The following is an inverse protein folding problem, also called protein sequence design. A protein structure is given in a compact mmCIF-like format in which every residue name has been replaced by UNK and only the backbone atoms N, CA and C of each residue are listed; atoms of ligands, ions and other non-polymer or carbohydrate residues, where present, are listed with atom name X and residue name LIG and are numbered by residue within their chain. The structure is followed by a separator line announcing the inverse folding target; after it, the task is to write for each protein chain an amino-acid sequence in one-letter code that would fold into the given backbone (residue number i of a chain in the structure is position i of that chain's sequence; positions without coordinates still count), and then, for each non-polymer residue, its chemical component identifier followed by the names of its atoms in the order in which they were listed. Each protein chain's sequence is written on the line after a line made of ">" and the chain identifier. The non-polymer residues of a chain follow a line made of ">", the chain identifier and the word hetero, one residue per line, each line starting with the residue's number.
data_IF_903762907595
#
_entry.id   IF_903762907595
#
_cell.length_a   1.000
_cell.length_b   1.000
_cell.length_c   1.000
_cell.angle_alpha   90.00
_cell.angle_beta   90.00
_cell.angle_gamma   90.00
#
_symmetry.space_group_name_H-M   'P 1'
#
loop_
_entity.id
_entity.type
_entity.pdbx_description
1 polymer ?
#
# COMPACT_ATOMS: atom_id res chain seq x y z
N UNK A 1 -12.99 52.29 -0.36
CA UNK A 1 -13.10 51.68 -1.42
C UNK A 1 -11.42 50.79 -0.81
N UNK A 2 -12.23 49.89 -0.56
CA UNK A 2 -11.16 48.61 0.26
C UNK A 2 -10.63 47.65 -0.57
N UNK A 3 -9.39 47.88 -0.57
CA UNK A 3 -8.41 46.48 -1.73
C UNK A 3 -8.54 45.35 -0.88
N UNK A 4 -9.37 44.34 -1.34
CA UNK A 4 -8.85 42.92 -0.86
C UNK A 4 -7.62 42.50 -1.78
N UNK A 5 -6.38 42.99 -0.63
CA UNK A 5 -5.52 41.93 -1.28
C UNK A 5 -6.04 40.17 -1.06
N UNK A 6 -5.93 39.67 -2.68
CA UNK A 6 -6.00 38.13 -2.46
C UNK A 6 -4.87 37.21 -2.36
N UNK A 7 -3.96 37.70 -1.80
CA UNK A 7 -3.06 36.51 -1.01
C UNK A 7 -3.37 35.11 -1.79
N UNK A 8 -2.39 34.83 -2.84
CA UNK A 8 -2.41 33.63 -3.87
C UNK A 8 -1.99 32.56 -2.91
N UNK A 9 -2.08 31.90 -2.29
CA UNK A 9 -1.68 31.40 -1.45
C UNK A 9 -1.35 30.21 -2.53
N UNK A 10 -0.17 29.97 -2.84
CA UNK A 10 0.82 29.34 -3.52
C UNK A 10 0.92 27.98 -2.37
N UNK A 11 0.01 26.79 -2.65
CA UNK A 11 0.24 25.89 -1.70
C UNK A 11 1.45 25.29 -2.54
N UNK A 12 2.81 25.41 -2.09
CA UNK A 12 3.75 24.34 -2.36
C UNK A 12 3.24 23.33 -1.56
N UNK A 13 2.84 22.21 -2.45
CA UNK A 13 2.50 20.61 -2.02
C UNK A 13 4.16 20.08 -2.08
N UNK A 14 4.23 19.71 -0.43
CA UNK A 14 5.72 19.07 -0.67
C UNK A 14 6.17 17.59 -1.29
N UNK A 15 6.86 17.85 -1.72
CA UNK A 15 7.24 15.85 -2.45
C UNK A 15 6.37 15.13 -1.76
N UNK A 16 5.39 14.56 -2.52
CA UNK A 16 5.07 13.25 -1.27
C UNK A 16 6.13 12.03 -1.62
N UNK A 17 7.01 11.88 -2.34
CA UNK A 17 7.86 10.94 -2.42
C UNK A 17 8.40 10.31 -0.82
N UNK A 18 8.73 10.85 -0.07
CA UNK A 18 9.58 10.75 1.27
C UNK A 18 8.65 10.28 2.40
N UNK A 19 7.56 10.31 2.45
CA UNK A 19 7.02 9.53 3.56
C UNK A 19 5.70 8.62 2.76
N UNK A 20 4.94 7.57 3.16
CA UNK A 20 3.79 7.16 3.31
C UNK A 20 3.07 8.12 3.31
N UNK A 21 1.67 8.18 2.40
CA UNK A 21 0.51 8.92 2.21
C UNK A 21 -0.64 8.18 1.81
N UNK A 22 -1.74 8.49 2.31
CA UNK A 22 -3.29 8.89 1.84
C UNK A 22 -3.91 9.98 0.97
N UNK A 23 -4.21 10.16 -0.03
CA UNK A 23 -4.79 10.92 -0.93
C UNK A 23 -5.95 10.61 -0.82
N UNK A 24 -7.00 11.99 -0.15
CA UNK A 24 -8.37 11.97 -0.69
C UNK A 24 -8.67 12.67 -2.36
N UNK A 25 -9.17 11.55 -2.88
CA UNK A 25 -9.40 11.94 -4.46
C UNK A 25 -10.78 12.51 -4.32
N UNK A 26 -11.51 12.95 -3.80
CA UNK A 26 -12.81 13.82 -3.65
C UNK A 26 -12.75 15.04 -3.91
N UNK A 27 -13.84 15.89 -4.13
CA UNK A 27 -13.97 17.32 -3.99
C UNK A 27 -14.54 17.75 -2.90
N UNK A 28 -14.47 16.57 -1.91
CA UNK A 28 -15.41 17.03 -0.38
C UNK A 28 -14.66 16.60 0.78
N UNK A 29 -14.45 17.03 1.93
CA UNK A 29 -13.94 16.21 3.24
C UNK A 29 -14.23 14.79 2.69
N UNK A 30 -12.97 13.98 3.29
CA UNK A 30 -13.23 12.56 3.35
C UNK A 30 -12.35 12.05 4.84
N UNK A 31 -13.25 11.37 5.64
CA UNK A 31 -12.91 10.87 6.59
C UNK A 31 -12.16 9.69 6.26
N UNK A 32 -10.67 9.18 7.31
CA UNK A 32 -10.03 7.88 7.42
C UNK A 32 -10.56 7.88 8.96
N UNK A 33 -10.64 6.67 8.82
CA UNK A 33 -11.19 6.12 10.41
C UNK A 33 -9.59 5.15 10.00
N UNK A 34 -9.06 5.47 11.80
CA UNK A 34 -7.84 4.96 12.03
C UNK A 34 -8.02 3.81 13.02
N UNK A 35 -8.29 2.53 12.85
CA UNK A 35 -8.73 1.36 14.04
C UNK A 35 -7.23 0.77 14.02
N UNK A 36 -6.85 0.82 15.29
CA UNK A 36 -5.82 0.03 15.88
C UNK A 36 -6.37 -0.97 17.34
N UNK A 37 -6.86 -2.11 16.67
CA UNK A 37 -7.61 -2.78 17.39
C UNK A 37 -7.39 -3.73 18.40
N UNK A 38 -6.19 -4.06 18.99
CA UNK A 38 -5.07 -4.64 19.90
C UNK A 38 -4.98 -3.53 20.57
N UNK A 39 -5.36 -3.45 21.44
CA UNK A 39 -4.93 -2.13 23.23
C UNK A 39 -3.82 -2.20 23.60
N UNK A 40 -3.61 -3.52 23.80
CA UNK A 40 -1.62 -3.77 24.14
C UNK A 40 -0.64 -3.55 23.45
N UNK A 41 -0.96 -3.57 22.04
CA UNK A 41 0.16 -2.89 20.51
C UNK A 41 -0.14 -1.68 20.20
N UNK A 42 -1.21 -0.95 20.86
CA UNK A 42 -1.70 0.74 20.40
C UNK A 42 -0.76 1.57 21.29
N UNK A 43 0.04 1.54 22.36
CA UNK A 43 1.30 1.51 23.16
C UNK A 43 2.11 1.47 22.28
N UNK A 44 2.67 0.34 21.26
CA UNK A 44 3.86 0.13 21.38
C UNK A 44 3.51 0.56 19.83
N UNK A 45 2.56 1.48 19.32
CA UNK A 45 2.78 1.93 17.71
C UNK A 45 2.65 3.30 18.17
N UNK A 46 3.71 3.86 17.62
CA UNK A 46 4.59 5.33 17.67
C UNK A 46 3.75 5.43 16.51
N UNK A 47 2.44 5.39 15.82
CA UNK A 47 2.56 5.96 14.45
C UNK A 47 1.70 7.88 14.75
N UNK A 48 2.13 8.31 13.79
CA UNK A 48 2.16 10.15 13.77
C UNK A 48 1.29 9.85 12.12
N UNK A 49 0.36 11.15 12.47
CA UNK A 49 0.35 12.00 11.20
C UNK A 49 0.32 13.44 10.60
N UNK A 50 0.52 13.87 9.58
CA UNK A 50 0.52 15.28 9.40
C UNK A 50 -0.12 15.40 7.50
N UNK A 51 -0.89 16.63 7.66
CA UNK A 51 -0.86 17.17 6.74
C UNK A 51 -0.24 18.12 5.91
N UNK A 52 0.74 18.52 6.30
CA UNK A 52 1.63 19.38 6.12
C UNK A 52 3.26 18.60 5.88
N UNK A 53 3.45 17.71 6.56
CA UNK A 53 4.83 17.17 7.24
C UNK A 53 5.69 17.89 8.12
N UNK A 54 5.31 18.72 8.38
CA UNK A 54 6.00 19.54 9.34
C UNK A 54 5.24 19.56 10.77
N UNK A 55 4.26 19.71 10.95
CA UNK A 55 3.13 19.43 11.96
C UNK A 55 2.76 17.89 12.26
N UNK A 56 2.96 17.27 13.57
CA UNK A 56 3.08 16.09 13.40
C UNK A 56 2.18 15.59 14.37
N UNK A 57 1.17 14.81 14.52
CA UNK A 57 0.37 14.58 15.85
C UNK A 57 0.45 13.17 15.95
N UNK A 58 0.68 12.68 16.84
CA UNK A 58 0.53 11.19 17.53
C UNK A 58 -1.07 10.76 17.75
N UNK A 59 -1.18 9.76 16.79
CA UNK A 59 -2.34 9.08 17.14
C UNK A 59 -2.53 8.11 18.61
N UNK A 60 -3.30 8.48 19.52
CA UNK A 60 -3.67 8.03 20.42
C UNK A 60 -4.34 7.13 20.96
N UNK A 61 -5.65 7.20 20.08
CA UNK A 61 -6.58 6.14 20.30
C UNK A 61 -7.09 5.25 19.28
N UNK A 62 -7.81 4.56 19.66
CA UNK A 62 -8.87 3.76 18.50
C UNK A 62 -9.82 4.15 18.39
N UNK A 63 -10.51 4.23 16.62
CA UNK A 63 -11.34 4.65 16.16
C UNK A 63 -11.14 6.29 15.82
N UNK A 64 -9.52 6.97 16.07
CA UNK A 64 -9.72 8.21 15.40
C UNK A 64 -10.04 8.25 14.12
N UNK A 65 -11.04 9.11 13.76
CA UNK A 65 -11.27 9.33 12.86
C UNK A 65 -10.76 10.81 12.30
N UNK A 66 -10.22 10.72 11.47
CA UNK A 66 -9.39 11.79 10.77
C UNK A 66 -9.90 12.59 9.37
N UNK A 67 -10.23 13.30 9.45
CA UNK A 67 -10.24 14.24 8.67
C UNK A 67 -9.57 14.68 7.42
N UNK A 68 -9.52 14.29 6.11
CA UNK A 68 -8.71 14.49 4.91
C UNK A 68 -9.11 15.70 3.70
N UNK A 69 -8.63 17.02 3.89
CA UNK A 69 -9.66 17.88 3.08
C UNK A 69 -9.98 17.53 1.64
N UNK A 70 -10.58 18.34 1.22
CA UNK A 70 -10.90 17.78 -0.42
C UNK A 70 -9.24 17.43 -1.18
N UNK A 71 -9.15 16.87 -2.09
CA UNK A 71 -7.74 16.76 -3.04
C UNK A 71 -6.30 17.11 -1.71
N UNK A 72 -6.90 16.53 -0.32
CA UNK A 72 -5.67 16.21 0.54
C UNK A 72 -5.23 15.26 1.09
N UNK A 73 -3.72 15.49 1.42
CA UNK A 73 -2.87 14.58 1.78
C UNK A 73 -2.61 14.24 3.42
N UNK A 74 -2.71 12.92 4.02
CA UNK A 74 -2.21 12.59 5.22
C UNK A 74 -1.64 11.43 5.26
N UNK A 75 -0.10 12.19 5.57
CA UNK A 75 1.42 11.78 5.50
C UNK A 75 1.11 10.74 6.67
N UNK A 76 1.72 9.47 6.86
CA UNK A 76 2.28 8.79 8.19
C UNK A 76 3.63 8.28 8.49
N UNK A 77 3.63 8.41 9.39
CA UNK A 77 5.27 7.96 9.74
C UNK A 77 5.14 7.13 11.50
N UNK A 78 6.25 5.88 11.23
CA UNK A 78 6.47 5.21 12.55
C UNK A 78 7.58 4.88 12.97
N UNK A 79 8.44 4.63 14.13
CA UNK A 79 9.10 4.21 14.65
C UNK A 79 9.34 2.99 15.10
N UNK A 80 8.23 2.48 15.52
CA UNK A 80 8.16 0.64 15.93
C UNK A 80 9.03 -0.61 15.28
N UNK A 81 9.23 -0.30 14.06
CA UNK A 81 9.78 -1.42 13.43
C UNK A 81 8.21 -2.71 12.68
N UNK A 82 7.40 -1.70 12.96
CA UNK A 82 6.13 -2.49 13.04
C UNK A 82 5.07 -1.97 12.43
N UNK A 83 3.92 -2.10 11.34
CA UNK A 83 2.90 -1.48 11.07
C UNK A 83 1.84 -2.82 10.58
N UNK A 84 1.02 -3.01 11.35
CA UNK A 84 0.11 -3.57 10.79
C UNK A 84 -0.83 -4.64 11.97
N UNK A 85 -1.72 -4.97 11.53
CA UNK A 85 -2.47 -6.01 12.09
C UNK A 85 -2.26 -7.13 12.40
N UNK A 86 -3.00 -8.01 13.15
CA UNK A 86 -3.06 -9.32 12.83
C UNK A 86 -4.28 -10.09 12.40
N UNK A 87 -3.93 -10.63 11.13
CA UNK A 87 -5.74 -11.27 10.24
C UNK A 87 -6.69 -10.82 10.32
N UNK A 88 -7.10 -9.99 11.28
CA UNK A 88 -8.35 -9.64 11.58
C UNK A 88 -8.78 -8.40 11.47
N UNK A 89 -7.79 -7.05 11.30
CA UNK A 89 -8.16 -5.80 11.52
C UNK A 89 -7.02 -4.98 10.32
N UNK A 90 -8.42 -4.32 9.62
CA UNK A 90 -8.13 -3.14 8.75
C UNK A 90 -7.81 -1.75 9.67
N UNK A 91 -6.49 -1.41 8.99
CA UNK A 91 -6.05 0.01 10.61
C UNK A 91 -6.88 1.45 9.56
N UNK A 92 -7.14 0.88 8.31
CA UNK A 92 -7.49 1.92 7.36
C UNK A 92 -9.08 1.85 7.13
N UNK A 93 -9.68 2.78 7.59
CA UNK A 93 -11.00 2.69 7.00
C UNK A 93 -11.63 3.99 6.21
N UNK A 94 -10.76 4.34 5.00
CA UNK A 94 -11.32 5.71 4.32
C UNK A 94 -13.13 5.66 3.98
N UNK A 95 -13.38 6.73 4.04
CA UNK A 95 -15.53 7.26 3.93
C UNK A 95 -15.20 7.95 2.52
N UNK A 96 -13.86 7.98 1.65
CA UNK A 96 -13.98 8.36 0.69
C UNK A 96 -12.75 8.04 -0.52
N UNK A 97 -12.96 8.40 -1.76
CA UNK A 97 -11.60 7.61 -2.80
C UNK A 97 -10.58 8.48 -2.84
N UNK A 98 -9.44 6.97 -2.50
CA UNK A 98 -8.31 7.89 -2.02
C UNK A 98 -7.60 7.02 -3.19
N UNK A 99 -6.14 7.57 -3.32
CA UNK A 99 -4.56 7.58 -3.90
C UNK A 99 -4.12 7.28 -2.12
N UNK A 100 -2.95 5.94 -3.03
CA UNK A 100 -1.98 5.66 -1.95
C UNK A 100 -0.54 5.95 -2.79
N UNK A 101 0.83 6.43 -1.72
CA UNK A 101 1.91 6.51 -2.31
C UNK A 101 2.86 6.68 -1.08
N UNK A 102 3.81 7.15 -1.70
CA UNK A 102 5.32 7.31 -0.77
C UNK A 102 6.15 6.41 -0.43
N UNK A 103 6.78 6.42 0.31
CA UNK A 103 7.77 5.04 0.74
C UNK A 103 7.35 4.21 2.03
N UNK A 104 6.92 2.85 1.86
CA UNK A 104 6.37 2.08 3.03
C UNK A 104 7.21 1.94 3.71
N UNK A 105 8.42 2.42 3.74
CA UNK A 105 9.40 2.07 5.11
C UNK A 105 9.45 2.92 6.09
N UNK A 106 8.71 3.99 5.34
CA UNK A 106 8.41 5.17 6.21
C UNK A 106 7.63 4.43 7.56
N UNK A 107 6.47 3.44 7.59
CA UNK A 107 5.67 3.47 8.12
C UNK A 107 6.09 2.19 9.38
N UNK A 108 7.62 1.85 8.80
CA UNK A 108 8.19 0.72 9.87
C UNK A 108 9.70 1.82 10.75
N UNK A 109 10.19 2.55 9.87
CA UNK A 109 11.46 3.22 10.86
C UNK A 109 11.35 4.36 9.74
N UNK A 110 11.18 5.63 9.78
CA UNK A 110 10.87 6.87 9.61
C UNK A 110 12.51 7.62 9.97
N UNK A 111 12.85 7.02 10.80
CA UNK A 111 14.20 8.04 11.24
C UNK A 111 15.73 7.63 10.92
N UNK A 112 15.46 6.06 10.14
CA UNK A 112 15.97 5.22 9.84
C UNK A 112 15.86 4.18 8.46
N UNK A 113 15.27 5.04 7.55
CA UNK A 113 14.52 4.78 6.64
C UNK A 113 15.68 3.44 5.38
N UNK A 114 16.88 3.76 5.45
CA UNK A 114 17.72 3.08 5.02
C UNK A 114 18.02 1.59 5.34
N UNK A 115 18.06 1.56 6.23
CA UNK A 115 17.77 0.48 7.43
C UNK A 115 16.66 -0.19 7.17
N UNK A 116 15.51 0.29 6.45
CA UNK A 116 14.29 -0.91 6.47
C UNK A 116 14.59 -1.48 4.74
N UNK A 117 14.83 -3.02 5.02
CA UNK A 117 14.69 -3.66 4.26
C UNK A 117 14.14 -5.04 3.89
N UNK A 118 13.19 -5.21 5.04
CA UNK A 118 12.32 -5.82 5.38
C UNK A 118 11.02 -5.22 6.09
N UNK A 119 9.66 -5.37 5.08
CA UNK A 119 8.33 -5.57 5.87
C UNK A 119 8.37 -6.89 6.26
N UNK A 120 8.47 -6.69 8.24
CA UNK A 120 8.44 -7.88 9.10
C UNK A 120 7.12 -8.75 8.85
N UNK A 121 6.75 -9.60 9.53
CA UNK A 121 5.88 -10.81 9.38
C UNK A 121 4.46 -9.72 9.78
N UNK A 122 3.01 -10.18 9.23
CA UNK A 122 2.23 -9.38 8.95
C UNK A 122 1.94 -7.72 8.96
N UNK A 123 3.48 -7.47 8.54
CA UNK A 123 3.80 -6.08 8.81
C UNK A 123 2.72 -4.84 7.56
N UNK A 124 1.97 -5.26 6.76
CA UNK A 124 1.47 -4.56 6.11
C UNK A 124 0.34 -5.12 5.54
N UNK A 125 -0.29 -6.16 6.24
CA UNK A 125 -1.39 -7.22 6.19
C UNK A 125 -2.75 -6.81 5.98
N UNK A 126 -3.55 -6.78 5.22
CA UNK A 126 -4.92 -6.56 5.23
C UNK A 126 -5.17 -4.88 5.95
N UNK A 127 -4.27 -3.87 5.17
CA UNK A 127 -4.60 -2.43 6.09
C UNK A 127 -5.73 -1.91 5.57
N UNK A 128 -6.97 -2.16 4.63
CA UNK A 128 -8.18 -1.09 4.27
C UNK A 128 -9.05 -1.94 4.11
N UNK A 129 -10.06 -1.57 4.85
CA UNK A 129 -11.51 -1.48 5.31
C UNK A 129 -12.49 -0.57 4.60
N UNK A 130 -12.84 -0.90 3.08
CA UNK A 130 -13.24 0.04 2.60
C UNK A 130 -14.65 0.07 2.90
N UNK A 131 -15.30 1.22 3.08
CA UNK A 131 -16.78 1.11 3.16
C UNK A 131 -17.22 1.48 1.57
N UNK A 132 -18.69 1.42 1.72
CA UNK A 132 -19.13 0.74 0.39
C UNK A 132 -18.93 2.54 -0.36
N UNK A 133 -18.94 1.87 -1.82
CA UNK A 133 -18.76 3.07 -2.62
C UNK A 133 -17.06 3.72 -2.44
N UNK A 134 -16.54 3.40 -1.77
CA UNK A 134 -15.11 3.87 -1.52
C UNK A 134 -14.15 3.07 -2.46
N UNK A 135 -12.78 3.64 -3.16
CA UNK A 135 -12.26 2.67 -3.60
C UNK A 135 -10.51 3.39 -3.64
N UNK A 136 -9.53 2.37 -3.91
CA UNK A 136 -8.46 2.97 -4.16
C UNK A 136 -8.06 2.87 -5.43
N UNK A 137 -7.63 4.45 -6.22
CA UNK A 137 -8.18 4.37 -7.32
C UNK A 137 -6.33 4.35 -8.10
N UNK A 138 -5.23 4.79 -7.19
CA UNK A 138 -3.98 5.07 -7.78
C UNK A 138 -2.94 4.58 -6.47
N UNK A 139 -2.33 3.98 -6.97
CA UNK A 139 -0.95 3.50 -6.03
C UNK A 139 0.41 3.38 -7.00
N UNK A 140 0.41 4.28 -8.35
CA UNK A 140 1.30 4.41 -8.70
C UNK A 140 2.99 5.20 -8.52
N UNK A 141 2.52 6.10 -7.52
CA UNK A 141 3.62 6.44 -6.27
C UNK A 141 3.90 5.69 -5.10
N UNK A 142 3.28 4.38 -4.89
CA UNK A 142 3.92 3.56 -3.79
C UNK A 142 5.13 3.13 -4.05
N UNK A 143 6.10 3.42 -3.19
CA UNK A 143 7.37 2.76 -3.50
C UNK A 143 7.35 1.55 -2.90
N UNK A 144 8.08 0.46 -2.94
CA UNK A 144 8.30 -0.27 -2.15
C UNK A 144 9.98 -1.08 -2.60
N UNK A 145 10.75 0.11 -3.30
CA UNK A 145 12.70 0.45 -3.52
C UNK A 145 13.00 0.22 -1.79
N UNK A 146 14.25 -0.51 -2.20
CA UNK A 146 15.15 -0.94 -0.84
C UNK A 146 14.21 -2.53 -0.27
N UNK A 147 13.15 -2.53 -0.14
CA UNK A 147 12.54 -3.68 0.32
C UNK A 147 13.55 -4.97 -0.54
N UNK A 148 13.98 -5.93 0.32
CA UNK A 148 14.64 -7.23 0.12
C UNK A 148 13.70 -8.27 0.48
N UNK A 149 13.46 -8.04 1.25
CA UNK A 149 12.47 -9.23 2.04
C UNK A 149 11.32 -9.37 2.51
N UNK A 150 9.88 -10.15 2.42
CA UNK A 150 8.66 -9.73 2.62
C UNK A 150 8.57 -11.07 3.68
N UNK A 151 8.08 -10.82 4.79
CA UNK A 151 7.72 -11.89 5.88
C UNK A 151 6.48 -12.34 5.60
N UNK A 152 6.43 -13.18 7.01
CA UNK A 152 5.13 -14.34 6.75
C UNK A 152 3.95 -13.02 6.66
N UNK A 153 3.38 -13.84 6.08
CA UNK A 153 2.19 -12.35 5.15
C UNK A 153 1.90 -11.55 5.51
N UNK A 154 3.08 -10.85 5.33
CA UNK A 154 3.66 -9.66 5.47
C UNK A 154 3.01 -8.34 4.20
N UNK A 155 2.45 -8.89 3.22
CA UNK A 155 1.30 -7.99 2.00
C UNK A 155 0.29 -9.25 1.73
N UNK A 156 -0.44 -9.86 2.71
CA UNK A 156 -1.47 -10.63 2.21
C UNK A 156 -2.63 -9.84 2.31
N UNK A 157 -2.79 -9.65 1.78
CA UNK A 157 -4.53 -9.31 0.86
C UNK A 157 -4.98 -7.53 0.65
N UNK A 158 -3.29 -6.93 0.75
CA UNK A 158 -3.20 -5.56 1.03
C UNK A 158 -3.93 -4.93 -0.49
N UNK A 159 -4.30 -5.50 -1.36
CA UNK A 159 -4.55 -4.64 -2.18
C UNK A 159 -6.03 -5.57 -2.72
N UNK A 160 -6.96 -6.54 -2.02
CA UNK A 160 -7.55 -7.54 -2.25
C UNK A 160 -9.07 -6.93 -2.08
N UNK A 161 -9.96 -6.67 -3.35
CA UNK A 161 -11.20 -6.59 -3.52
C UNK A 161 -11.56 -5.98 -4.73
N UNK A 162 -12.78 -5.71 -4.79
CA UNK A 162 -13.27 -4.70 -5.75
C UNK A 162 -13.51 -3.08 -5.74
N UNK A 163 -12.64 -2.64 -4.12
CA UNK A 163 -12.90 -1.37 -4.18
C UNK A 163 -10.93 -0.93 -4.87
N UNK A 164 -10.39 -1.59 -4.98
CA UNK A 164 -9.50 -1.59 -5.61
C UNK A 164 -9.79 -1.18 -7.06
N UNK A 165 -9.45 0.22 -8.24
CA UNK A 165 -9.83 -0.16 -9.12
C UNK A 165 -8.18 0.57 -10.11
N UNK A 166 -7.06 0.66 -9.60
CA UNK A 166 -5.95 0.89 -10.15
C UNK A 166 -5.43 -0.36 -11.01
N UNK A 167 -4.77 -0.09 -12.36
CA UNK A 167 -4.72 -0.78 -13.20
C UNK A 167 -3.21 -1.52 -13.45
N UNK A 168 -2.19 -0.99 -12.66
CA UNK A 168 -0.30 -1.27 -11.93
C UNK A 168 -0.54 -1.79 -11.27
N UNK A 169 -0.16 -2.78 -10.48
CA UNK A 169 0.39 -3.26 -9.41
C UNK A 169 1.83 -2.63 -9.01
N UNK A 170 2.05 -2.75 -7.64
CA UNK A 170 3.56 -2.12 -6.67
C UNK A 170 4.36 -3.21 -7.29
N UNK A 171 5.59 -1.79 -7.29
CA UNK A 171 6.97 -2.88 -8.09
C UNK A 171 7.43 -3.65 -6.62
N UNK A 172 7.82 -4.72 -6.92
CA UNK A 172 8.45 -5.95 -6.30
C UNK A 172 9.75 -6.52 -6.88
N UNK A 173 9.90 -5.75 -7.66
CA UNK A 173 11.23 -5.87 -8.49
C UNK A 173 13.21 -6.24 -7.35
N UNK A 174 13.10 -5.67 -6.36
CA UNK A 174 14.17 -5.46 -5.74
C UNK A 174 13.89 -6.77 -4.55
N UNK A 175 12.71 -7.16 -4.53
CA UNK A 175 12.30 -8.62 -3.24
C UNK A 175 13.24 -9.67 -4.00
N UNK A 176 13.67 -9.83 -3.13
CA UNK A 176 14.41 -11.59 -3.62
C UNK A 176 13.86 -12.62 -2.19
N UNK A 177 13.16 -12.43 -1.56
CA UNK A 177 13.13 -13.78 -0.25
C UNK A 177 11.51 -13.22 -0.15
N UNK A 178 10.92 -13.73 -0.23
CA UNK A 178 9.60 -14.29 0.38
C UNK A 178 8.64 -14.85 1.79
N UNK A 179 8.15 -14.88 2.92
CA UNK A 179 7.80 -15.83 3.74
C UNK A 179 6.36 -16.69 3.47
N UNK A 180 6.09 -17.39 4.56
CA UNK A 180 4.93 -18.21 4.22
C UNK A 180 3.52 -17.00 4.01
N UNK A 181 2.78 -17.51 2.85
CA UNK A 181 1.74 -16.49 2.32
C UNK A 181 1.61 -14.89 2.16
N UNK A 182 3.25 -14.87 2.40
CA UNK A 182 3.14 -13.25 1.88
C UNK A 182 2.82 -12.45 0.92
N UNK A 183 2.36 -12.84 -0.13
CA UNK A 183 1.61 -12.47 -1.38
C UNK A 183 0.16 -12.99 -1.44
N UNK A 184 -0.24 -13.92 -0.35
CA UNK A 184 -1.50 -14.25 -0.39
C UNK A 184 -2.74 -13.52 -0.66
N UNK A 185 -3.83 -14.17 -1.99
CA UNK A 185 -4.71 -12.32 -2.16
C UNK A 185 -4.31 -10.92 -2.32
N UNK A 186 -3.01 -11.01 -2.78
CA UNK A 186 -2.13 -9.41 -2.85
C UNK A 186 -3.09 -9.03 -3.94
N UNK A 187 -3.62 -9.12 -4.71
CA UNK A 187 -4.73 -8.38 -6.03
C UNK A 187 -5.27 -8.88 -5.97
N UNK A 188 -6.31 -9.89 -5.33
CA UNK A 188 -7.33 -11.08 -5.42
C UNK A 188 -8.53 -9.61 -5.53
N UNK A 189 -9.76 -9.93 -6.38
CA UNK A 189 -10.66 -9.72 -7.09
C UNK A 189 -10.54 -8.00 -7.50
N UNK A 190 -9.07 -7.39 -7.46
CA UNK A 190 -9.27 -6.02 -8.57
C UNK A 190 -9.23 -6.21 -9.83
N UNK A 191 -10.30 -6.50 -10.74
CA UNK A 191 -10.81 -6.37 -11.72
C UNK A 191 -10.37 -5.41 -13.27
N UNK A 192 -9.69 -4.64 -12.47
CA UNK A 192 -9.04 -3.71 -13.59
C UNK A 192 -7.47 -3.63 -13.76
N UNK A 193 -7.22 -4.62 -12.46
CA UNK A 193 -5.70 -4.92 -12.66
C UNK A 193 -4.96 -5.73 -14.09
N UNK A 194 -4.33 -4.57 -15.10
CA UNK A 194 -3.41 -5.89 -15.79
C UNK A 194 -2.41 -5.55 -16.03
N UNK A 195 -1.22 -4.99 -15.00
CA UNK A 195 0.29 -5.16 -15.20
C UNK A 195 0.84 -5.10 -13.63
N UNK A 196 1.30 -5.92 -13.24
CA UNK A 196 2.27 -6.73 -11.95
C UNK A 196 3.85 -6.58 -12.32
N UNK A 197 4.62 -6.32 -11.43
CA UNK A 197 6.01 -6.54 -11.37
C UNK A 197 6.44 -7.73 -9.93
N UNK A 198 6.71 -8.85 -10.72
CA UNK A 198 7.03 -9.70 -9.47
C UNK A 198 8.02 -9.44 -8.77
N UNK A 199 7.96 -10.77 -7.54
CA UNK A 199 9.54 -10.54 -6.66
C UNK A 199 10.75 -11.18 -7.79
N UNK A 200 12.02 -11.09 -7.71
CA UNK A 200 12.76 -11.51 -7.69
C UNK A 200 13.29 -13.00 -7.37
N UNK A 201 12.60 -13.61 -6.80
CA UNK A 201 13.03 -15.05 -6.10
C UNK A 201 13.34 -15.64 -7.05
N UNK A 202 13.67 -16.80 -6.61
CA UNK A 202 14.50 -18.16 -7.09
C UNK A 202 13.80 -18.98 -7.57
N UNK A 203 12.63 -19.11 -7.45
CA UNK A 203 11.83 -20.36 -7.85
C UNK A 203 10.51 -19.81 -6.33
N UNK A 204 9.24 -19.89 -7.55
CA UNK A 204 8.06 -19.69 -7.71
C UNK A 204 7.76 -20.93 -6.71
N UNK A 205 6.95 -20.33 -5.57
CA UNK A 205 5.92 -20.58 -4.47
C UNK A 205 5.03 -20.20 -4.29
N UNK A 206 4.13 -21.68 -5.07
CA UNK A 206 2.61 -20.98 -4.86
C UNK A 206 1.71 -21.09 -3.53
N UNK A 207 2.41 -22.18 -2.76
CA UNK A 207 1.99 -21.65 -1.11
C UNK A 207 2.22 -20.51 -0.32
N UNK A 208 2.71 -19.57 -1.12
CA UNK A 208 3.35 -18.22 -0.44
C UNK A 208 2.69 -17.16 -1.26
N UNK A 209 2.36 -17.34 -2.44
CA UNK A 209 1.26 -16.53 -3.33
C UNK A 209 0.31 -16.93 -3.74
N UNK A 210 -0.45 -17.74 -2.52
CA UNK A 210 -1.94 -18.03 -2.70
C UNK A 210 -2.77 -17.61 -3.37
N UNK A 211 -3.73 -17.73 -4.84
CA UNK A 211 -4.68 -16.46 -5.25
C UNK A 211 -4.04 -15.22 -5.30
N UNK A 212 -2.74 -14.75 -5.51
CA UNK A 212 -2.37 -13.68 -5.50
C UNK A 212 -2.99 -12.53 -6.64
N UNK A 213 -3.58 -13.35 -7.53
CA UNK A 213 -4.05 -12.60 -9.14
C UNK A 213 -5.55 -13.14 -9.11
N UNK A 214 -5.49 -14.03 -8.53
CA UNK A 214 -7.19 -14.03 -8.63
C UNK A 214 -8.37 -13.52 -9.30
N UNK A 215 -9.17 -13.24 -9.61
CA UNK A 215 -10.24 -12.64 -10.51
C UNK A 215 -9.68 -11.05 -10.57
N UNK A 216 -8.38 -11.06 -11.19
CA UNK A 216 -8.11 -9.22 -11.84
C UNK A 216 -8.87 -9.45 -13.49
N UNK A 217 -8.22 -8.41 -14.12
CA UNK A 217 -8.56 -8.31 -15.74
C UNK A 217 -7.97 -9.69 -16.06
N UNK A 218 -9.27 -10.10 -17.35
CA UNK A 218 -8.55 -11.34 -17.95
C UNK A 218 -8.13 -11.52 -18.95
N UNK A 219 -6.91 -9.96 -19.14
CA UNK A 219 -5.80 -9.88 -19.55
C UNK A 219 -5.19 -9.04 -19.30
N UNK A 220 -3.58 -8.96 -19.07
CA UNK A 220 -2.69 -8.22 -18.40
C UNK A 220 -1.09 -8.93 -19.18
N UNK A 221 -0.29 -8.79 -17.97
CA UNK A 221 1.44 -8.94 -18.30
C UNK A 221 1.96 -8.95 -16.93
N UNK A 222 2.75 -9.41 -16.34
CA UNK A 222 3.27 -10.11 -15.39
C UNK A 222 4.72 -9.62 -16.00
N UNK A 223 5.65 -8.77 -15.22
CA UNK A 223 6.65 -8.83 -15.19
C UNK A 223 7.38 -9.54 -14.74
N UNK A 224 8.60 -10.23 -14.88
CA UNK A 224 9.35 -11.24 -14.06
C UNK A 224 10.74 -11.34 -14.86
N UNK A 225 11.70 -11.83 -13.65
CA UNK A 225 13.27 -12.24 -14.23
C UNK A 225 13.01 -13.42 -14.93
N UNK A 226 13.63 -13.25 -16.36
CA UNK A 226 13.49 -14.18 -17.70
C UNK A 226 13.71 -16.03 -16.87
N UNK A 227 15.12 -15.59 -15.87
CA UNK A 227 15.50 -17.45 -15.33
C UNK A 227 13.71 -17.61 -14.10
N UNK A 228 12.94 -17.32 -13.62
CA UNK A 228 11.99 -17.04 -12.83
C UNK A 228 10.49 -18.50 -13.47
N UNK A 229 10.63 -19.28 -13.36
CA UNK A 229 9.26 -20.14 -13.39
C UNK A 229 8.35 -19.86 -12.52
N UNK A 230 7.14 -19.44 -13.79
CA UNK A 230 5.78 -18.61 -12.39
C UNK A 230 5.04 -19.82 -13.58
N UNK A 231 3.80 -20.98 -12.66
CA UNK A 231 3.08 -22.18 -13.43
C UNK A 231 1.76 -20.92 -13.89
N UNK A 232 1.29 -21.29 -15.52
CA UNK A 232 0.14 -20.57 -15.79
C UNK A 232 -0.69 -21.03 -15.73
N UNK A 233 -2.00 -20.15 -15.99
CA UNK A 233 -3.15 -20.90 -15.76
C UNK A 233 -3.36 -21.14 -14.07
N UNK A 234 -2.89 -20.54 -13.36
CA UNK A 234 -2.99 -21.26 -11.98
C UNK A 234 -3.22 -19.72 -11.40
N UNK A 235 -4.26 -19.22 -10.56
CA UNK A 235 -4.23 -18.06 -9.89
C UNK A 235 -3.27 -17.71 -8.63
N UNK A 236 -2.13 -18.63 -8.26
CA UNK A 236 -1.18 -18.71 -7.12
C UNK A 236 -0.22 -18.31 -8.23
N UNK A 237 0.02 -18.54 -9.44
CA UNK A 237 0.99 -17.99 -10.29
C UNK A 237 0.48 -17.14 -11.68
N UNK A 238 0.26 -17.32 -12.76
CA UNK A 238 -0.17 -16.16 -13.95
C UNK A 238 -1.78 -16.46 -14.53
N UNK A 239 -2.40 -16.10 -14.15
CA UNK A 239 -3.70 -15.84 -14.70
C UNK A 239 -4.00 -16.79 -15.93
N UNK A 240 -4.62 -17.15 -16.43
CA UNK A 240 -5.67 -17.54 -18.26
C UNK A 240 -5.58 -16.18 -18.09
N UNK A 241 -4.90 -16.03 -19.68
CA UNK A 241 -5.11 -14.84 -20.91
C UNK A 241 -4.12 -13.64 -20.10
N UNK A 242 -3.23 -13.87 -19.22
CA UNK A 242 -2.35 -12.76 -18.99
C UNK A 242 -0.97 -13.50 -19.74
N UNK A 243 -0.06 -13.06 -19.63
CA UNK A 243 1.29 -12.91 -20.72
C UNK A 243 2.67 -12.48 -19.92
N UNK A 244 3.93 -13.13 -19.97
CA UNK A 244 5.02 -12.73 -19.00
C UNK A 244 5.57 -11.79 -20.46
N UNK A 245 6.38 -10.85 -19.69
CA UNK A 245 7.84 -10.10 -20.00
C UNK A 245 8.90 -10.04 -18.70
N UNK A 246 9.74 -9.92 -19.68
CA UNK A 246 11.68 -9.87 -18.62
C UNK A 246 11.05 -8.39 -18.59
N UNK A 247 11.54 -8.05 -16.68
CA UNK A 247 11.59 -6.59 -16.78
C UNK A 247 12.11 -5.41 -17.80
N UNK A 248 11.36 -4.45 -17.61
CA UNK A 248 12.00 -3.64 -18.54
C UNK A 248 13.76 -3.11 -17.95
N UNK A 249 14.07 -2.83 -18.95
CA UNK A 249 15.71 -2.56 -18.66
C UNK A 249 15.81 -0.68 -18.31
N UNK A 250 16.17 -0.17 -17.38
CA UNK A 250 15.89 1.22 -17.03
C UNK A 250 16.88 2.04 -18.09
#
# INVERSE_FOLDING_TARGET
>A
MIKRNYYKVVRIFPDPSSYFYIKNETMSEGQIGLFVFNTERLNELNLDYSFDKVNWIRVKENNNSIWIPADGYMYLRNTTGFFGASHIQSPFAPSCNISIGGDIRTLFNYTDVDSITKIPDYGFCDPFAFQNYTKCIDISNLSFRGIIEIGNYGLERVFNGNSFTFTKGVDLRDVTTIGENALKNLYSNNSNLTEVYAPNVSTWDTSKTDTWLYGVAPTGVVYKPSTLDIPTDNPSGIPSGWTTQDYPTE
#
